data_IF_102063611136
#
_entry.id   IF_102063611136
#
_cell.length_a   1.000
_cell.length_b   1.000
_cell.length_c   1.000
_cell.angle_alpha   90.00
_cell.angle_beta   90.00
_cell.angle_gamma   90.00
#
_symmetry.space_group_name_H-M   'P 1'
#
loop_
_entity.id
_entity.type
_entity.pdbx_description
1 polymer ?
#
# COMPACT_ATOMS: atom_id res chain seq x y z
N UNK A 1 -7.88 9.76 -13.03
CA UNK A 1 -7.64 8.59 -12.30
C UNK A 1 -7.22 8.89 -10.69
N UNK A 2 -7.67 8.79 -9.42
CA UNK A 2 -6.95 8.79 -8.10
C UNK A 2 -5.70 8.19 -7.90
N UNK A 3 -4.91 8.73 -7.26
CA UNK A 3 -3.19 8.22 -7.09
C UNK A 3 -3.69 7.05 -6.03
N UNK A 4 -3.33 6.07 -6.09
CA UNK A 4 -3.37 4.88 -5.02
C UNK A 4 -2.85 5.94 -3.76
N UNK A 5 -1.99 6.83 -3.57
CA UNK A 5 -1.66 7.38 -1.79
C UNK A 5 -3.11 8.47 -2.18
N UNK A 6 -3.62 9.17 -2.83
CA UNK A 6 -5.12 9.66 -2.79
C UNK A 6 -5.99 8.94 -2.18
N UNK A 7 -6.22 7.60 -2.74
CA UNK A 7 -7.20 6.73 -2.14
C UNK A 7 -6.76 6.39 -1.42
N UNK A 8 -5.41 5.88 -0.15
CA UNK A 8 -5.23 6.08 1.16
C UNK A 8 -5.40 6.36 2.05
N UNK A 9 -5.69 7.91 1.93
CA UNK A 9 -5.68 9.32 2.11
C UNK A 9 -7.23 8.97 2.89
N UNK A 10 -8.24 8.86 1.54
CA UNK A 10 -9.90 8.86 2.28
C UNK A 10 -10.44 7.26 2.56
N UNK A 11 -9.77 6.65 2.08
CA UNK A 11 -10.07 5.25 2.53
C UNK A 11 -9.32 4.39 3.85
N UNK A 12 -10.68 3.79 4.13
CA UNK A 12 -9.72 3.00 5.51
C UNK A 12 -8.99 1.72 4.88
N UNK A 13 -9.05 1.23 3.64
CA UNK A 13 -8.29 -0.03 3.02
C UNK A 13 -8.81 0.12 1.58
N UNK A 14 -7.17 -0.25 0.87
CA UNK A 14 -7.70 0.15 -0.56
C UNK A 14 -7.03 -2.04 -1.04
N UNK A 15 -8.12 -2.52 -2.00
CA UNK A 15 -7.10 -3.31 -2.65
C UNK A 15 -6.81 -2.96 -4.05
N UNK A 16 -5.68 -3.70 -4.03
CA UNK A 16 -4.51 -2.88 -4.98
C UNK A 16 -4.67 -4.44 -5.73
N UNK A 17 -4.45 -4.14 -7.27
CA UNK A 17 -3.36 -5.37 -7.90
C UNK A 17 -2.70 -4.83 -9.10
N UNK A 18 -1.71 -5.65 -8.88
CA UNK A 18 0.23 -5.51 -9.27
C UNK A 18 0.24 -6.51 -9.95
N UNK A 19 1.60 -6.05 -10.80
CA UNK A 19 2.37 -6.45 -11.57
C UNK A 19 3.45 -6.75 -10.76
N UNK A 20 3.75 -8.19 -10.01
CA UNK A 20 4.94 -8.72 -9.71
C UNK A 20 6.03 -8.71 -10.66
N UNK A 21 8.10 -8.40 -9.94
CA UNK A 21 8.71 -8.88 -10.51
C UNK A 21 8.70 -9.98 -11.77
N UNK A 22 8.35 -11.36 -11.37
CA UNK A 22 8.16 -12.16 -12.22
C UNK A 22 6.88 -12.00 -13.21
N UNK A 23 6.33 -10.63 -13.60
CA UNK A 23 5.61 -10.94 -14.51
C UNK A 23 4.00 -11.71 -14.31
N UNK A 24 3.78 -11.80 -13.07
CA UNK A 24 2.52 -12.66 -12.03
C UNK A 24 1.93 -11.58 -11.70
N UNK A 25 0.13 -11.22 -11.69
CA UNK A 25 -0.36 -10.56 -10.90
C UNK A 25 -0.97 -11.16 -9.83
N UNK A 26 -0.68 -10.36 -8.43
CA UNK A 26 -1.20 -10.45 -7.38
C UNK A 26 -2.25 -9.03 -6.54
N UNK A 27 -2.87 -9.75 -5.66
CA UNK A 27 -4.08 -8.71 -4.80
C UNK A 27 -3.42 -8.68 -3.69
N UNK A 28 -3.44 -7.53 -3.01
CA UNK A 28 -3.37 -7.47 -2.10
C UNK A 28 -4.48 -6.33 -1.37
N UNK A 29 -4.41 -6.50 -0.16
CA UNK A 29 -5.69 -5.81 0.81
C UNK A 29 -4.44 -4.61 1.69
N UNK A 30 -4.22 -3.42 1.14
CA UNK A 30 -3.36 -2.27 2.05
C UNK A 30 -4.39 -1.29 2.71
N UNK A 31 -3.19 -0.69 3.70
CA UNK A 31 -4.18 0.94 4.75
C UNK A 31 -2.76 1.43 4.65
N UNK A 32 -2.80 2.86 4.65
CA UNK A 32 -2.17 3.65 5.49
C UNK A 32 -2.70 3.89 7.11
N UNK A 33 -4.31 3.86 6.87
CA UNK A 33 -4.85 4.45 8.20
C UNK A 33 -3.96 3.75 9.65
N UNK A 34 -3.22 4.29 10.40
CA UNK A 34 -3.25 3.83 11.74
C UNK A 34 -3.83 2.85 12.50
N UNK A 35 -5.16 3.18 12.49
CA UNK A 35 -5.97 2.71 13.22
C UNK A 35 -6.05 1.07 13.15
N UNK A 36 -5.75 0.76 11.95
CA UNK A 36 -5.80 -0.96 11.13
C UNK A 36 -4.76 -1.12 11.91
N UNK A 37 -3.48 -0.65 12.26
CA UNK A 37 -2.28 -1.36 12.08
C UNK A 37 -1.94 -1.13 13.73
N UNK A 38 -1.71 -2.61 14.14
CA UNK A 38 -0.84 -2.64 15.43
C UNK A 38 0.07 -1.63 16.24
N UNK A 39 -0.07 -0.99 17.52
CA UNK A 39 0.40 -0.13 17.98
C UNK A 39 2.29 -0.60 17.48
N UNK A 40 2.33 -1.48 18.09
CA UNK A 40 4.04 -1.84 18.14
C UNK A 40 4.33 -1.71 16.57
N UNK A 41 3.86 -1.59 15.63
CA UNK A 41 3.77 -1.50 14.00
C UNK A 41 3.81 -0.23 13.62
N UNK A 42 3.34 0.41 14.18
CA UNK A 42 3.12 2.06 13.62
C UNK A 42 3.97 2.98 12.97
N UNK A 43 5.33 2.40 13.81
CA UNK A 43 6.59 3.49 13.35
C UNK A 43 7.09 3.37 12.09
N UNK A 44 6.41 1.92 11.51
CA UNK A 44 6.80 1.85 9.67
C UNK A 44 6.13 2.94 8.91
N UNK A 45 5.39 3.91 9.47
CA UNK A 45 5.12 4.98 8.17
C UNK A 45 6.40 5.96 8.76
N UNK A 46 7.09 6.24 9.48
CA UNK A 46 7.95 7.25 9.74
C UNK A 46 9.51 6.80 9.17
N UNK A 47 9.84 5.97 9.04
CA UNK A 47 10.99 5.54 8.63
C UNK A 47 11.87 6.35 7.64
N UNK A 48 12.64 7.00 7.38
CA UNK A 48 13.23 7.67 6.30
C UNK A 48 13.47 7.16 4.99
N UNK A 49 12.83 5.89 4.88
CA UNK A 49 13.17 5.05 3.64
C UNK A 49 11.92 5.23 2.81
N UNK A 50 11.24 5.98 2.99
CA UNK A 50 9.47 5.62 2.52
C UNK A 50 8.75 6.59 1.68
N UNK A 51 9.39 7.38 1.30
CA UNK A 51 8.99 8.03 -0.19
C UNK A 51 9.75 8.61 -1.19
N UNK A 52 10.08 7.17 -1.83
CA UNK A 52 11.33 7.37 -2.85
C UNK A 52 9.73 8.14 -4.38
N UNK A 53 10.12 8.86 -5.28
CA UNK A 53 9.37 9.11 -6.55
C UNK A 53 8.91 7.74 -7.21
N UNK A 54 7.16 7.81 -7.13
CA UNK A 54 6.80 6.04 -7.82
C UNK A 54 7.25 4.89 -7.42
N UNK A 55 7.32 5.11 -5.50
CA UNK A 55 7.45 4.01 -4.89
C UNK A 55 6.14 4.56 -3.74
N UNK A 56 4.88 3.99 -3.22
CA UNK A 56 4.30 4.21 -2.19
C UNK A 56 4.08 3.20 -1.23
N UNK A 57 4.64 3.60 0.52
CA UNK A 57 4.55 2.59 0.84
C UNK A 57 3.40 2.77 1.52
N UNK A 58 2.99 1.18 2.20
CA UNK A 58 1.57 0.52 2.51
C UNK A 58 1.62 -0.15 3.78
N UNK A 59 0.76 -0.56 4.59
CA UNK A 59 0.43 -1.70 5.31
C UNK A 59 -0.52 -2.88 4.68
N UNK A 60 0.24 -4.01 4.05
CA UNK A 60 -0.22 -5.21 3.71
C UNK A 60 -1.30 -5.76 4.65
N UNK A 61 -2.33 -5.57 5.39
CA UNK A 61 -3.32 -6.26 5.85
C UNK A 61 -4.03 -7.51 5.85
N UNK A 62 -3.89 -8.49 4.50
CA UNK A 62 -3.41 -9.54 4.49
C UNK A 62 -2.00 -10.66 5.20
N UNK A 63 -0.77 -9.81 4.77
CA UNK A 63 0.33 -10.48 5.36
C UNK A 63 1.21 -9.95 6.76
N UNK A 64 0.19 -8.36 7.25
CA UNK A 64 0.78 -7.77 8.90
C UNK A 64 1.62 -6.87 8.37
N UNK A 65 2.55 -6.60 7.30
CA UNK A 65 3.49 -6.02 7.09
C UNK A 65 3.60 -5.13 6.19
N UNK A 66 4.71 -4.21 6.25
CA UNK A 66 4.62 -2.85 5.50
C UNK A 66 5.54 -3.01 4.51
N UNK A 67 5.29 -2.88 3.34
CA UNK A 67 5.57 -3.05 1.92
C UNK A 67 5.66 -1.74 1.10
N UNK A 68 6.41 -1.56 0.32
CA UNK A 68 6.70 -0.71 -0.98
C UNK A 68 6.58 -1.33 -2.30
N UNK A 69 5.78 -0.31 -2.56
CA UNK A 69 4.91 -0.59 -3.97
C UNK A 69 5.29 0.48 -4.63
N UNK A 70 6.04 -0.15 -6.06
CA UNK A 70 5.98 1.27 -7.40
C UNK A 70 4.40 0.94 -7.81
N UNK A 71 4.43 2.75 -8.02
CA UNK A 71 3.20 2.87 -8.95
C UNK A 71 2.88 2.70 -10.49
N UNK A 72 3.92 2.10 -10.77
CA UNK A 72 4.02 1.66 -12.32
C UNK A 72 3.40 0.29 -12.45
N UNK A 73 3.67 -0.58 -10.88
CA UNK A 73 3.06 -1.87 -11.12
C UNK A 73 2.00 -2.14 -10.82
N UNK A 74 0.95 -1.00 -10.70
CA UNK A 74 -0.22 -1.11 -9.99
C UNK A 74 -1.09 -1.22 -11.51
N UNK A 75 -1.70 -2.36 -11.76
CA UNK A 75 -2.57 -2.22 -12.75
C UNK A 75 -3.90 -1.51 -12.43
N UNK A 76 -4.61 -1.65 -11.25
CA UNK A 76 -5.80 -1.59 -10.67
C UNK A 76 -5.81 -1.62 -8.80
N UNK A 77 -7.13 -0.35 -9.02
CA UNK A 77 -7.28 -0.10 -7.03
C UNK A 77 -8.41 0.27 -6.89
N UNK A 78 -9.20 -0.45 -5.96
CA UNK A 78 -10.14 -0.82 -5.80
C UNK A 78 -10.53 -0.61 -4.14
N UNK A 79 -11.42 0.75 -4.19
CA UNK A 79 -12.31 0.59 -2.32
C UNK A 79 -13.20 -0.62 -2.46
N UNK A 80 -12.90 -1.24 -0.81
CA UNK A 80 -13.62 -2.05 -0.79
C UNK A 80 -14.99 -1.22 0.18
#
# INVERSE_FOLDING_TARGET
>A
MKTLLQTLETEPSVKIKFITKKNTIRIMESTRNLNYIPDKQRAGLNTPMYTKPGIIWVYDLMVKDWRAIREDAIIQNENK
#
